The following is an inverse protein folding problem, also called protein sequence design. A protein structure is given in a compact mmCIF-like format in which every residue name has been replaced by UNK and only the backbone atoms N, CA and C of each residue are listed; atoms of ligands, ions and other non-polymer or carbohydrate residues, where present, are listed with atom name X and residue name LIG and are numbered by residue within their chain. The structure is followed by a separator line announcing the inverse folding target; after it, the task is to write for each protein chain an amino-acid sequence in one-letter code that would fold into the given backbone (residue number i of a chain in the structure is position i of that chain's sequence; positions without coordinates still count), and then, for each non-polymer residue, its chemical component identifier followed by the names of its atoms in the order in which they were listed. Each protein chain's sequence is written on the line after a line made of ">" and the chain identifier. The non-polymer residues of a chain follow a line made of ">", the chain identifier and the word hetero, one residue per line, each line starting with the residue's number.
data_IF_375103909930
#
_entry.id   IF_375103909930
#
_cell.length_a   1.000
_cell.length_b   1.000
_cell.length_c   1.000
_cell.angle_alpha   90.00
_cell.angle_beta   90.00
_cell.angle_gamma   90.00
#
_symmetry.space_group_name_H-M   'P 1'
#
loop_
_entity.id
_entity.type
_entity.pdbx_description
1 polymer ?
#
# COMPACT_ATOMS: atom_id res chain seq x y z
N UNK A 1 26.70 14.96 -7.92
CA UNK A 1 25.38 14.49 -7.64
C UNK A 1 24.55 16.17 -7.10
N UNK A 2 23.24 15.56 -8.29
CA UNK A 2 22.39 16.49 -7.76
C UNK A 2 21.62 16.23 -5.72
N UNK A 3 21.49 17.85 -5.59
CA UNK A 3 21.50 17.32 -4.07
C UNK A 3 19.50 16.84 -3.87
N UNK A 4 19.37 15.80 -2.91
CA UNK A 4 18.63 14.85 -2.81
C UNK A 4 17.46 16.10 -1.92
N UNK A 5 16.17 16.07 -2.36
CA UNK A 5 15.26 17.11 -2.16
C UNK A 5 13.92 16.25 -1.68
N UNK A 6 13.29 15.86 -0.32
CA UNK A 6 11.97 15.47 -0.60
C UNK A 6 10.97 16.13 0.39
N UNK A 7 10.13 16.04 -0.65
CA UNK A 7 8.65 16.85 -0.28
C UNK A 7 7.09 16.09 -0.09
N UNK A 8 6.32 16.52 0.68
CA UNK A 8 5.50 15.91 0.87
C UNK A 8 4.50 16.84 0.31
N UNK A 9 3.00 16.13 -0.08
CA UNK A 9 1.83 16.78 0.37
C UNK A 9 0.91 16.49 1.11
N UNK A 10 -0.40 16.38 1.34
CA UNK A 10 -1.30 16.73 2.33
C UNK A 10 -1.88 15.33 3.27
N UNK A 11 -1.78 14.33 1.80
CA UNK A 11 -2.21 12.92 1.98
C UNK A 11 -1.52 11.84 3.36
N UNK A 12 -0.15 12.74 3.46
CA UNK A 12 0.64 11.30 4.78
C UNK A 12 1.52 12.63 5.31
N UNK A 13 2.08 13.57 5.84
CA UNK A 13 2.99 14.43 5.95
C UNK A 13 4.04 13.91 6.83
N UNK A 14 3.93 13.17 7.81
CA UNK A 14 3.74 12.06 9.03
C UNK A 14 4.96 10.85 8.29
N UNK A 15 4.80 9.72 7.47
CA UNK A 15 5.12 9.35 6.78
C UNK A 15 6.40 10.16 6.06
N UNK A 16 6.39 11.15 5.02
CA UNK A 16 7.32 12.01 4.63
C UNK A 16 8.29 12.77 6.09
N UNK A 17 7.86 12.77 7.15
CA UNK A 17 8.75 13.09 8.03
C UNK A 17 9.81 12.02 8.28
N UNK A 18 9.07 10.62 8.91
CA UNK A 18 9.40 9.72 9.24
C UNK A 18 10.67 9.22 8.31
N UNK A 19 10.50 9.16 6.59
CA UNK A 19 11.39 9.47 5.66
C UNK A 19 12.60 9.80 5.65
N UNK A 20 12.46 11.51 5.86
CA UNK A 20 13.39 11.90 6.15
C UNK A 20 14.08 12.12 7.21
N UNK A 21 13.62 11.78 8.37
CA UNK A 21 14.34 11.30 9.82
C UNK A 21 15.72 10.07 9.26
N UNK A 22 14.68 9.09 8.67
CA UNK A 22 15.88 7.83 7.93
C UNK A 22 16.91 8.69 7.39
N UNK A 23 16.47 9.30 6.32
CA UNK A 23 18.10 9.70 5.73
C UNK A 23 18.35 11.14 5.91
N UNK A 24 18.51 10.99 7.34
CA UNK A 24 19.12 12.65 7.76
C UNK A 24 18.84 13.81 7.25
N UNK A 25 17.90 13.96 6.55
CA UNK A 25 17.60 15.35 5.96
C UNK A 25 15.99 15.83 6.45
N UNK A 26 15.77 17.35 6.42
CA UNK A 26 15.00 17.66 6.62
C UNK A 26 13.53 17.31 5.76
N UNK A 27 12.34 17.75 5.58
CA UNK A 27 11.33 18.07 4.98
C UNK A 27 11.42 19.19 4.08
N UNK A 28 11.74 18.76 2.73
CA UNK A 28 11.31 20.08 1.68
C UNK A 28 10.30 21.00 1.89
N UNK A 29 10.50 22.35 1.94
CA UNK A 29 9.63 23.63 2.16
C UNK A 29 8.94 23.83 1.13
N UNK A 30 7.36 23.33 1.40
CA UNK A 30 6.32 23.84 0.39
C UNK A 30 5.24 24.28 1.15
N UNK A 31 4.22 24.92 0.44
CA UNK A 31 2.73 25.69 1.11
C UNK A 31 1.88 24.95 -0.20
N UNK A 32 0.91 23.72 0.42
CA UNK A 32 0.22 23.45 -0.19
C UNK A 32 -1.21 23.25 0.98
N UNK A 33 -2.34 24.17 0.16
CA UNK A 33 -3.50 24.23 0.90
C UNK A 33 -4.85 24.29 -0.16
N UNK A 34 -6.12 24.13 0.17
CA UNK A 34 -7.42 24.16 -0.71
C UNK A 34 -7.63 25.79 -0.44
N UNK A 35 -8.22 26.87 -1.33
CA UNK A 35 -8.74 27.78 -1.47
C UNK A 35 -10.39 27.58 -0.90
N UNK A 36 -11.11 28.18 -0.23
CA UNK A 36 -12.70 28.34 -0.16
C UNK A 36 -13.34 28.39 -1.20
N UNK A 37 -13.17 27.84 -2.61
CA UNK A 37 -13.33 27.49 -3.98
C UNK A 37 -12.75 26.17 -4.17
N UNK A 38 -12.40 25.17 -3.20
CA UNK A 38 -11.57 24.17 -3.65
C UNK A 38 -10.80 23.64 -4.42
N UNK A 39 -9.95 25.30 -5.19
CA UNK A 39 -9.18 25.18 -5.55
C UNK A 39 -8.09 24.35 -4.90
N UNK A 40 -7.06 23.63 -4.93
CA UNK A 40 -5.65 23.17 -4.52
C UNK A 40 -4.02 24.24 -4.89
N UNK A 41 -3.68 24.67 -4.10
CA UNK A 41 -2.56 25.74 -4.55
C UNK A 41 -1.20 24.97 -3.85
N UNK A 42 -0.15 25.45 -4.15
CA UNK A 42 0.76 24.99 -4.09
C UNK A 42 1.94 25.90 -4.42
N UNK A 43 3.03 25.98 -3.55
CA UNK A 43 3.92 26.65 -3.87
C UNK A 43 5.53 26.52 -3.40
N UNK A 44 6.39 25.79 -3.61
CA UNK A 44 7.95 25.72 -3.18
C UNK A 44 8.91 27.01 -2.51
N UNK A 45 9.15 26.60 -1.62
CA UNK A 45 9.39 27.85 -0.98
C UNK A 45 11.17 27.86 -0.95
N UNK A 46 11.61 26.59 -1.60
CA UNK A 46 12.92 26.78 -1.97
C UNK A 46 13.38 26.33 -3.18
N UNK A 47 14.73 26.55 -3.41
CA UNK A 47 15.48 26.36 -4.61
C UNK A 47 15.83 24.61 -5.07
N UNK A 48 15.04 24.23 -6.39
CA UNK A 48 14.84 22.74 -6.69
C UNK A 48 15.62 22.77 -8.26
N UNK A 49 15.78 23.73 -8.54
CA UNK A 49 16.42 23.84 -9.47
C UNK A 49 18.28 22.82 -9.74
N UNK A 50 17.16 22.03 -10.68
CA UNK A 50 18.37 20.38 -10.95
C UNK A 50 19.19 20.11 -9.85
N UNK A 51 17.53 19.36 -8.73
CA UNK A 51 17.99 18.93 -7.59
C UNK A 51 17.02 17.37 -7.89
N UNK A 52 17.35 16.35 -7.33
CA UNK A 52 16.66 14.94 -7.21
C UNK A 52 15.42 14.93 -6.42
N UNK A 53 14.15 15.47 -6.80
CA UNK A 53 13.04 15.56 -6.05
C UNK A 53 12.57 14.11 -5.99
N UNK A 54 11.83 14.22 -4.88
CA UNK A 54 11.11 13.19 -4.33
C UNK A 54 9.98 13.65 -3.52
N UNK A 55 8.52 13.34 -4.04
CA UNK A 55 7.33 13.98 -3.42
C UNK A 55 6.31 13.02 -2.92
N UNK A 56 6.59 12.47 -1.39
CA UNK A 56 5.92 11.58 -1.07
C UNK A 56 4.16 12.02 -1.07
N UNK A 57 3.50 11.15 -1.52
CA UNK A 57 1.92 11.63 -1.59
C UNK A 57 1.23 9.94 -1.90
N UNK A 58 0.53 9.29 -0.82
CA UNK A 58 -0.35 8.74 -1.49
C UNK A 58 -1.42 8.50 -2.10
N UNK A 59 -1.92 7.86 -2.69
CA UNK A 59 -3.53 8.83 -3.28
C UNK A 59 -4.48 7.78 -2.64
N UNK A 60 -4.87 8.36 -1.03
CA UNK A 60 -5.69 7.63 -0.88
C UNK A 60 -6.34 8.75 0.03
N UNK A 61 -7.79 8.30 1.02
CA UNK A 61 -8.90 9.29 1.06
C UNK A 61 -8.45 10.71 1.42
N UNK A 62 -8.87 11.62 1.03
CA UNK A 62 -9.93 12.17 -0.02
C UNK A 62 -9.10 11.50 -1.56
N UNK A 63 -9.54 10.58 -2.32
CA UNK A 63 -8.64 10.07 -3.03
C UNK A 63 -8.33 10.77 -4.46
N UNK A 64 -9.73 11.74 -4.79
CA UNK A 64 -9.61 12.90 -5.79
C UNK A 64 -8.51 13.84 -5.47
N UNK A 65 -8.71 14.21 -4.43
CA UNK A 65 -7.61 15.46 -4.12
C UNK A 65 -6.48 15.23 -3.72
N UNK A 66 -5.96 13.97 -3.40
CA UNK A 66 -4.72 13.16 -2.55
C UNK A 66 -4.24 13.41 -4.12
N UNK A 67 -4.95 12.97 -5.66
CA UNK A 67 -4.81 12.47 -6.78
C UNK A 67 -4.15 14.20 -7.42
N UNK A 68 -5.18 14.87 -7.17
CA UNK A 68 -4.91 15.86 -8.20
C UNK A 68 -4.07 16.90 -7.61
N UNK A 69 -3.82 16.91 -6.02
CA UNK A 69 -2.68 17.39 -5.63
C UNK A 69 -1.10 17.31 -6.12
N UNK A 70 -1.13 16.15 -5.94
CA UNK A 70 0.18 15.24 -6.29
C UNK A 70 0.52 15.75 -7.41
N UNK A 71 -0.32 15.40 -8.58
CA UNK A 71 -0.68 16.41 -10.19
C UNK A 71 -0.08 17.60 -9.82
N UNK A 72 -0.17 18.51 -8.92
CA UNK A 72 -0.17 19.84 -8.92
C UNK A 72 1.29 20.16 -8.86
N UNK A 73 1.61 19.44 -7.52
CA UNK A 73 3.02 19.34 -7.03
C UNK A 73 3.70 19.00 -7.97
N UNK A 74 3.78 17.67 -9.11
CA UNK A 74 4.74 17.39 -10.12
C UNK A 74 4.69 18.56 -10.79
N UNK A 75 3.48 19.01 -11.55
CA UNK A 75 3.74 20.18 -12.26
C UNK A 75 4.78 21.22 -12.08
N UNK A 76 4.31 21.45 -10.47
CA UNK A 76 5.04 22.75 -10.12
C UNK A 76 6.79 22.79 -9.87
N UNK A 77 6.92 21.59 -9.57
CA UNK A 77 8.80 20.55 -9.79
C UNK A 77 8.95 20.83 -11.09
N UNK A 78 8.40 20.46 -12.19
CA UNK A 78 8.59 20.82 -13.56
C UNK A 78 8.88 21.93 -13.78
N UNK A 79 7.67 22.83 -13.59
CA UNK A 79 7.92 24.21 -13.43
C UNK A 79 9.32 25.17 -12.96
N UNK A 80 9.67 24.66 -12.36
CA UNK A 80 10.48 25.16 -11.16
C UNK A 80 11.82 24.50 -11.74
N UNK A 81 11.99 23.54 -12.87
CA UNK A 81 13.65 23.04 -13.62
C UNK A 81 13.78 22.01 -12.77
N UNK A 82 13.31 21.60 -11.69
CA UNK A 82 14.05 20.02 -10.98
C UNK A 82 14.56 19.22 -11.76
N UNK A 83 15.63 18.48 -11.72
CA UNK A 83 16.51 17.62 -12.32
C UNK A 83 15.81 16.41 -13.08
N UNK A 84 15.51 16.47 -11.97
CA UNK A 84 14.15 14.73 -11.60
C UNK A 84 13.57 15.15 -10.79
N UNK A 85 12.48 14.38 -11.24
CA UNK A 85 10.84 14.33 -10.04
C UNK A 85 10.86 12.70 -9.83
N UNK A 86 10.76 12.38 -8.71
CA UNK A 86 10.17 10.69 -8.58
C UNK A 86 9.31 11.19 -7.60
N UNK A 87 7.96 10.43 -8.23
CA UNK A 87 6.26 10.63 -7.61
C UNK A 87 6.83 9.26 -6.79
N UNK A 88 6.60 9.43 -5.26
CA UNK A 88 6.63 8.38 -4.01
C UNK A 88 5.10 8.26 -4.05
N UNK A 89 4.59 7.25 -4.13
CA UNK A 89 3.24 6.66 -3.87
C UNK A 89 2.99 5.60 -3.18
N UNK A 90 3.18 5.56 -2.13
CA UNK A 90 3.10 4.62 -1.09
C UNK A 90 2.10 3.13 -1.39
N UNK A 91 0.64 3.99 -1.48
CA UNK A 91 -0.52 3.27 -1.82
C UNK A 91 -0.92 4.21 -3.17
N UNK A 92 -1.25 2.65 -4.18
CA UNK A 92 -1.26 3.46 -5.61
C UNK A 92 -3.29 3.67 -5.60
N UNK A 93 -4.15 4.81 -5.13
CA UNK A 93 -5.17 4.61 -5.36
C UNK A 93 -6.05 4.37 -6.48
N UNK A 94 -7.24 3.78 -7.12
CA UNK A 94 -7.89 2.92 -8.48
C UNK A 94 -6.74 1.39 -8.67
N UNK A 95 -5.77 1.37 -8.17
CA UNK A 95 -4.87 -0.44 -8.74
C UNK A 95 -5.93 -1.20 -8.80
N UNK A 96 -7.16 -1.16 -7.80
CA UNK A 96 -8.42 -2.59 -8.42
C UNK A 96 -8.93 -2.29 -9.97
N UNK A 97 -9.02 -1.14 -10.73
CA UNK A 97 -9.46 -1.00 -12.04
C UNK A 97 -8.27 -0.91 -13.05
N UNK A 98 -7.42 -1.95 -12.88
CA UNK A 98 -6.40 -2.38 -14.38
C UNK A 98 -7.11 -3.04 -14.89
N UNK A 99 -7.80 -3.53 -15.45
CA UNK A 99 -8.66 -4.19 -16.47
C UNK A 99 -10.32 -4.14 -16.35
N UNK A 100 -10.73 -4.10 -17.41
CA UNK A 100 -12.53 -3.78 -17.99
C UNK A 100 -12.78 -5.41 -17.00
N UNK A 101 -13.65 -5.48 -16.27
CA UNK A 101 -14.50 -6.78 -15.59
C UNK A 101 -15.59 -6.82 -16.02
N UNK A 102 -16.04 -5.65 -16.76
CA UNK A 102 -17.74 -5.56 -17.79
C UNK A 102 -17.46 -4.42 -18.28
N UNK A 103 -18.57 -4.61 -19.39
CA UNK A 103 -18.65 -3.72 -20.65
C UNK A 103 -18.76 -2.51 -20.05
N UNK A 104 -18.24 -1.80 -21.10
CA UNK A 104 -18.02 0.12 -21.04
C UNK A 104 -17.54 0.51 -19.92
N UNK A 105 -16.92 -0.38 -18.83
CA UNK A 105 -15.83 0.60 -17.52
C UNK A 105 -14.48 1.04 -18.47
N UNK A 106 -14.28 2.19 -17.44
CA UNK A 106 -12.38 2.58 -18.08
C UNK A 106 -11.64 1.86 -17.31
N UNK A 107 -9.88 1.86 -17.71
CA UNK A 107 -8.89 1.19 -16.81
C UNK A 107 -8.66 2.64 -16.29
N UNK A 108 -9.00 2.77 -14.96
CA UNK A 108 -8.58 4.00 -14.40
C UNK A 108 -7.33 4.03 -13.38
N UNK A 109 -6.72 2.38 -13.31
CA UNK A 109 -5.26 2.56 -12.81
C UNK A 109 -4.28 3.26 -14.53
N UNK A 110 -4.83 2.66 -15.56
CA UNK A 110 -3.91 3.35 -16.34
C UNK A 110 -3.74 4.84 -16.92
N UNK A 111 -5.21 5.39 -16.54
CA UNK A 111 -5.53 7.07 -16.77
C UNK A 111 -4.37 7.73 -15.72
N UNK A 112 -4.57 7.04 -14.51
CA UNK A 112 -3.94 7.70 -13.51
C UNK A 112 -2.01 7.38 -13.84
N UNK A 113 -1.27 6.73 -14.25
CA UNK A 113 -0.52 6.50 -14.67
C UNK A 113 -0.12 7.67 -16.00
N UNK A 114 -1.08 7.52 -16.65
CA UNK A 114 -0.90 8.70 -18.08
C UNK A 114 -1.05 9.94 -17.46
N UNK A 115 -1.88 10.13 -16.42
CA UNK A 115 -1.93 11.31 -15.97
C UNK A 115 -0.39 11.95 -14.91
N UNK A 116 0.32 11.29 -14.01
CA UNK A 116 0.85 11.35 -13.36
C UNK A 116 2.79 11.29 -14.21
N UNK A 117 2.55 10.70 -14.74
CA UNK A 117 3.80 10.71 -16.20
C UNK A 117 3.53 12.43 -17.28
N UNK A 118 2.08 12.76 -17.48
CA UNK A 118 1.80 14.06 -18.06
C UNK A 118 2.25 15.33 -17.32
N UNK A 119 1.77 15.14 -16.25
CA UNK A 119 2.19 16.17 -14.98
C UNK A 119 3.80 16.67 -14.59
N UNK A 120 4.27 15.55 -15.18
CA UNK A 120 5.92 15.18 -14.66
C UNK A 120 6.71 14.66 -13.89
N UNK A 121 6.01 13.53 -13.54
CA UNK A 121 6.90 12.43 -12.88
C UNK A 121 7.43 11.77 -13.86
N UNK A 122 9.32 11.22 -13.66
CA UNK A 122 10.01 11.26 -14.15
C UNK A 122 10.38 9.61 -13.71
N UNK A 123 9.95 8.79 -12.70
CA UNK A 123 9.84 8.27 -11.87
C UNK A 123 8.88 7.58 -11.29
N UNK A 124 8.18 6.19 -11.35
CA UNK A 124 7.70 6.32 -9.55
C UNK A 124 8.12 4.94 -9.19
N UNK A 125 7.85 5.31 -7.33
CA UNK A 125 8.59 4.65 -6.54
C UNK A 125 6.80 4.48 -5.43
N UNK A 126 6.64 3.01 -5.53
CA UNK A 126 5.49 2.80 -4.89
C UNK A 126 5.40 1.25 -4.62
N UNK A 127 4.38 0.59 -3.44
CA UNK A 127 4.56 -0.33 -2.58
C UNK A 127 3.51 -1.48 -2.88
N UNK A 128 3.81 -2.53 -3.24
CA UNK A 128 3.22 -3.53 -3.08
C UNK A 128 1.80 -3.47 -4.08
N UNK A 129 1.75 -3.21 -5.49
CA UNK A 129 0.28 -2.79 -6.30
C UNK A 129 -0.24 -3.91 -5.84
N UNK A 130 -1.85 -3.80 -5.70
CA UNK A 130 -3.34 -4.34 -5.94
C UNK A 130 -2.99 -5.38 -7.19
N UNK A 131 -2.45 -5.19 -8.60
CA UNK A 131 -2.11 -5.92 -9.91
C UNK A 131 -0.74 -5.25 -10.20
N UNK A 132 0.16 -6.14 -10.20
CA UNK A 132 1.59 -5.66 -10.89
C UNK A 132 1.77 -5.54 -11.85
N UNK A 133 1.32 -6.19 -13.03
CA UNK A 133 0.80 -5.54 -14.10
C UNK A 133 0.66 -3.81 -14.58
N UNK A 134 0.25 -3.28 -13.55
CA UNK A 134 0.04 -1.48 -13.49
C UNK A 134 1.67 -0.83 -13.45
N UNK A 135 2.75 -1.62 -13.35
CA UNK A 135 4.31 -0.94 -13.63
C UNK A 135 3.92 -0.95 -15.44
N UNK A 136 3.51 -1.82 -16.13
CA UNK A 136 3.71 -1.83 -17.36
C UNK A 136 2.69 -0.69 -18.15
N UNK A 137 1.88 -0.07 -17.39
CA UNK A 137 0.67 1.35 -17.68
C UNK A 137 1.85 3.06 -17.77
N UNK A 138 2.73 2.37 -17.17
CA UNK A 138 3.84 3.55 -17.20
C UNK A 138 4.36 3.76 -18.34
N UNK A 139 4.80 4.46 -19.07
CA UNK A 139 5.88 4.93 -19.87
C UNK A 139 7.38 5.12 -19.37
N UNK A 140 7.57 5.42 -18.10
CA UNK A 140 8.54 6.21 -17.14
C UNK A 140 8.73 4.73 -16.10
N UNK A 141 9.96 5.18 -15.84
CA UNK A 141 10.30 3.88 -14.85
C UNK A 141 9.51 3.79 -13.75
N UNK A 142 9.24 2.61 -13.40
CA UNK A 142 8.42 2.19 -11.60
C UNK A 142 9.22 1.44 -11.03
N UNK A 143 9.39 1.95 -9.83
CA UNK A 143 9.93 0.94 -8.47
C UNK A 143 8.97 0.07 -7.74
N UNK A 144 8.82 -0.60 -7.68
CA UNK A 144 7.79 -1.25 -7.01
C UNK A 144 8.44 -2.46 -6.05
N UNK A 145 8.14 -1.81 -4.72
CA UNK A 145 8.65 -2.36 -3.34
C UNK A 145 7.46 -2.96 -2.74
N UNK A 146 7.75 -4.19 -2.05
CA UNK A 146 7.12 -5.03 -1.19
C UNK A 146 7.21 -4.72 0.31
N UNK A 147 5.95 -4.79 0.99
CA UNK A 147 6.15 -4.94 2.73
C UNK A 147 6.20 -6.21 3.45
N UNK A 148 6.54 -7.43 2.63
CA UNK A 148 6.01 -8.73 3.01
C UNK A 148 7.91 -8.74 3.57
N UNK A 149 8.56 -8.48 3.42
CA UNK A 149 9.49 -8.67 4.78
C UNK A 149 9.67 -8.23 5.99
N UNK A 150 9.03 -6.65 5.92
CA UNK A 150 8.64 -6.04 7.22
C UNK A 150 7.68 -6.91 7.86
N UNK A 151 6.27 -6.96 7.46
CA UNK A 151 5.02 -7.87 7.77
C UNK A 151 5.26 -9.06 8.55
N UNK A 152 6.47 -10.28 7.86
CA UNK A 152 7.33 -11.42 8.21
C UNK A 152 7.68 -11.29 9.15
N UNK A 153 8.76 -10.03 9.41
CA UNK A 153 9.40 -10.05 10.67
C UNK A 153 9.04 -9.62 11.85
N UNK A 154 7.89 -8.99 11.52
CA UNK A 154 6.70 -8.34 12.76
C UNK A 154 6.11 -9.95 13.12
N UNK A 155 5.84 -10.74 12.53
CA UNK A 155 5.22 -11.83 12.74
C UNK A 155 6.08 -12.88 13.46
N UNK A 156 7.60 -13.07 12.86
CA UNK A 156 8.22 -13.92 13.54
C UNK A 156 8.93 -13.69 14.73
N UNK A 157 9.06 -12.46 15.35
CA UNK A 157 8.58 -11.38 16.65
C UNK A 157 7.92 -12.10 17.44
N UNK A 158 7.01 -12.72 16.99
CA UNK A 158 5.46 -12.94 17.97
C UNK A 158 5.60 -14.82 18.34
N UNK A 159 6.52 -15.52 17.57
CA UNK A 159 7.06 -16.94 17.88
C UNK A 159 5.75 -17.26 17.99
N UNK A 160 4.75 -17.66 16.81
CA UNK A 160 3.38 -18.41 16.86
C UNK A 160 3.72 -19.96 16.69
N UNK A 161 3.43 -20.63 17.23
CA UNK A 161 3.55 -22.24 17.43
C UNK A 161 2.70 -22.36 15.97
N UNK A 162 2.66 -23.40 15.49
CA UNK A 162 2.29 -24.23 14.29
C UNK A 162 1.33 -23.28 13.52
N UNK A 163 1.89 -22.45 12.86
CA UNK A 163 1.37 -21.19 11.83
C UNK A 163 1.75 -21.81 10.56
N UNK A 164 0.54 -21.26 9.79
CA UNK A 164 -0.32 -21.48 8.51
C UNK A 164 -0.51 -20.32 8.01
N UNK A 165 0.36 -19.67 7.26
CA UNK A 165 0.02 -18.89 6.06
C UNK A 165 -1.26 -19.23 4.90
N UNK A 166 -2.57 -17.82 4.93
CA UNK A 166 -3.74 -18.24 4.09
C UNK A 166 -3.50 -17.37 3.52
N UNK A 167 -3.60 -17.40 2.06
CA UNK A 167 -3.97 -16.62 1.10
C UNK A 167 -5.40 -16.07 0.72
N UNK A 168 -5.98 -14.89 1.29
CA UNK A 168 -7.66 -15.06 1.07
C UNK A 168 -8.01 -15.05 -0.30
N UNK A 169 -7.23 -15.23 -1.09
CA UNK A 169 -7.97 -15.43 -2.55
C UNK A 169 -6.78 -16.28 -3.54
N UNK A 170 -7.17 -16.45 -4.33
CA UNK A 170 -6.13 -16.86 -5.32
C UNK A 170 -5.05 -15.95 -6.17
N UNK A 171 -5.38 -14.67 -5.88
CA UNK A 171 -4.62 -13.54 -6.71
C UNK A 171 -3.63 -13.23 -6.16
N UNK A 172 -3.57 -13.33 -4.76
CA UNK A 172 -2.75 -12.92 -3.31
C UNK A 172 -1.81 -14.44 -3.43
N UNK A 173 -1.70 -15.35 -3.62
CA UNK A 173 -1.33 -16.62 -3.20
C UNK A 173 0.42 -16.46 -3.50
N UNK A 174 0.88 -15.98 -4.50
CA UNK A 174 2.18 -15.52 -4.74
C UNK A 174 3.33 -14.81 -3.47
N UNK A 175 2.34 -13.95 -3.15
CA UNK A 175 2.86 -12.84 -1.39
C UNK A 175 2.24 -13.60 -0.29
N UNK A 176 1.48 -14.40 -0.21
CA UNK A 176 1.19 -15.40 0.44
C UNK A 176 2.05 -16.43 0.52
N UNK A 177 2.63 -16.91 -0.27
CA UNK A 177 3.78 -17.94 -0.34
C UNK A 177 4.93 -17.05 0.07
N UNK A 178 4.74 -16.39 -0.75
CA UNK A 178 6.61 -15.22 0.63
C UNK A 178 6.58 -15.09 1.53
N UNK A 179 5.24 -14.67 2.50
CA UNK A 179 5.81 -14.68 3.74
C UNK A 179 5.80 -16.18 4.50
N UNK A 180 4.60 -17.07 3.83
CA UNK A 180 5.02 -18.22 4.51
C UNK A 180 6.36 -18.82 4.45
N UNK A 181 7.40 -18.62 3.48
CA UNK A 181 8.65 -18.66 3.44
C UNK A 181 9.79 -18.11 4.21
N UNK A 182 9.02 -16.90 4.90
CA UNK A 182 10.14 -16.39 5.26
C UNK A 182 9.55 -16.58 6.83
N UNK A 183 8.53 -17.17 6.97
CA UNK A 183 8.14 -17.24 8.38
C UNK A 183 8.51 -18.89 8.26
N UNK A 184 8.77 -19.70 7.79
CA UNK A 184 9.27 -20.97 7.83
C UNK A 184 7.79 -21.77 8.17
N UNK A 185 6.63 -21.77 7.23
CA UNK A 185 5.28 -22.06 7.41
C UNK A 185 4.73 -22.61 6.19
N UNK A 186 3.97 -23.53 6.26
CA UNK A 186 2.76 -23.97 5.38
C UNK A 186 1.85 -23.01 4.83
N UNK A 187 1.32 -23.12 3.83
CA UNK A 187 0.47 -22.54 2.97
C UNK A 187 -0.54 -23.03 2.99
N UNK A 188 -1.83 -22.49 3.19
CA UNK A 188 -3.18 -22.62 2.86
C UNK A 188 -4.00 -21.49 1.73
N UNK A 189 -5.26 -22.31 0.82
CA UNK A 189 -5.51 -20.78 0.53
C UNK A 189 -7.09 -20.75 0.55
N UNK A 190 -7.49 -19.89 0.33
CA UNK A 190 -9.31 -19.45 0.37
C UNK A 190 -9.44 -19.65 -1.37
N UNK A 191 -9.92 -20.35 -1.55
CA UNK A 191 -10.78 -20.65 -2.88
C UNK A 191 -12.68 -19.92 -2.85
N UNK A 192 -12.70 -18.61 -3.53
CA UNK A 192 -14.06 -18.34 -3.69
C UNK A 192 -15.00 -18.92 -4.70
N UNK A 193 -16.32 -19.43 -4.04
CA UNK A 193 -16.77 -20.56 -5.33
C UNK A 193 -18.06 -19.25 -5.28
N UNK A 194 -18.60 -19.18 -6.37
CA UNK A 194 -19.64 -18.42 -6.50
C UNK A 194 -21.03 -19.48 -6.65
N UNK A 195 -21.66 -19.64 -6.01
CA UNK A 195 -22.80 -20.71 -5.80
C UNK A 195 -24.20 -19.84 -6.36
N UNK A 196 -24.73 -20.13 -7.80
CA UNK A 196 -25.55 -19.49 -8.54
C UNK A 196 -25.68 -18.25 -9.33
N UNK A 197 -26.82 -18.03 -9.85
CA UNK A 197 -26.70 -16.73 -10.69
C UNK A 197 -26.56 -15.39 -9.73
N UNK A 198 -27.11 -15.29 -8.78
CA UNK A 198 -27.82 -14.87 -7.43
C UNK A 198 -26.63 -14.34 -6.50
N UNK A 199 -25.74 -12.85 -6.45
CA UNK A 199 -24.71 -12.35 -6.43
C UNK A 199 -24.45 -12.10 -4.98
N UNK A 200 -25.19 -12.85 -4.07
CA UNK A 200 -25.43 -12.97 -2.41
C UNK A 200 -24.53 -13.90 -1.73
N UNK A 201 -24.01 -15.01 -2.70
CA UNK A 201 -23.67 -16.28 -1.81
C UNK A 201 -22.04 -17.01 -2.08
N UNK A 202 -21.24 -16.47 -1.48
CA UNK A 202 -19.71 -17.34 -1.78
C UNK A 202 -19.70 -18.26 -0.80
N UNK A 203 -19.50 -19.29 -1.17
CA UNK A 203 -19.11 -20.28 -0.44
C UNK A 203 -17.29 -20.37 -0.57
N UNK A 204 -17.03 -19.88 0.83
CA UNK A 204 -15.55 -20.25 0.60
C UNK A 204 -15.16 -21.85 1.17
N UNK A 205 -14.13 -22.11 0.32
CA UNK A 205 -13.37 -23.30 0.61
C UNK A 205 -11.73 -23.09 1.36
N UNK A 206 -11.54 -24.03 1.85
CA UNK A 206 -9.86 -24.04 1.91
C UNK A 206 -9.15 -25.49 1.61
N UNK A 207 -7.92 -24.77 1.02
CA UNK A 207 -7.38 -25.57 0.09
C UNK A 207 -5.91 -25.75 1.21
N UNK A 208 -5.89 -26.57 2.16
CA UNK A 208 -4.72 -26.79 3.15
C UNK A 208 -5.05 -27.08 4.41
N UNK A 209 -4.43 -27.60 4.91
CA UNK A 209 -4.72 -28.11 6.72
C UNK A 209 -4.54 -26.80 7.32
N UNK A 210 -5.37 -26.42 8.05
CA UNK A 210 -5.57 -25.49 9.23
C UNK A 210 -6.32 -25.81 10.36
N UNK A 211 -6.71 -26.94 10.36
CA UNK A 211 -7.03 -27.35 11.98
C UNK A 211 -6.49 -27.70 13.14
N UNK A 212 -6.54 -27.10 14.07
CA UNK A 212 -5.73 -26.93 15.45
C UNK A 212 -4.72 -26.03 15.58
N UNK A 213 -4.52 -25.29 13.86
CA UNK A 213 -2.95 -24.53 14.03
C UNK A 213 -3.47 -22.79 13.96
N UNK A 214 -2.77 -22.18 14.26
CA UNK A 214 -2.74 -20.49 14.11
C UNK A 214 -2.58 -20.06 12.75
N UNK A 215 -3.61 -19.36 12.18
CA UNK A 215 -4.00 -18.83 11.23
C UNK A 215 -3.25 -17.51 10.85
N UNK A 216 -2.43 -17.28 10.10
CA UNK A 216 -2.19 -15.68 9.34
C UNK A 216 -2.85 -15.48 7.98
N UNK A 217 -3.72 -15.11 8.17
CA UNK A 217 -4.24 -14.40 6.48
C UNK A 217 -3.33 -13.10 6.03
N UNK A 218 -2.97 -13.18 4.69
CA UNK A 218 -2.20 -12.21 3.81
C UNK A 218 -3.24 -11.37 2.79
N UNK A 219 -3.18 -10.39 2.70
CA UNK A 219 -3.91 -9.96 1.71
C UNK A 219 -3.20 -8.41 1.39
N UNK A 220 -3.25 -7.77 0.07
CA UNK A 220 -2.36 -6.35 -0.51
C UNK A 220 -3.24 -5.31 0.12
N UNK A 221 -4.79 -5.17 0.46
CA UNK A 221 -5.50 -4.23 1.37
C UNK A 221 -6.16 -4.57 1.99
N UNK A 222 -6.82 -4.19 3.01
CA UNK A 222 -7.89 -4.33 3.58
C UNK A 222 -9.30 -3.07 3.59
N UNK A 223 -10.58 -2.99 2.50
CA UNK A 223 -11.01 -1.85 2.32
C UNK A 223 -12.15 -2.24 3.10
N UNK A 224 -13.16 -2.69 2.81
CA UNK A 224 -14.38 -2.72 3.81
C UNK A 224 -14.30 -4.09 4.73
N UNK A 225 -13.77 -4.70 4.88
CA UNK A 225 -13.50 -5.80 6.16
C UNK A 225 -14.28 -6.49 6.02
N UNK A 226 -14.51 -6.68 5.08
CA UNK A 226 -15.73 -7.69 4.82
C UNK A 226 -15.12 -9.21 4.52
N UNK A 227 -14.65 -9.36 3.54
CA UNK A 227 -13.88 -10.24 3.11
C UNK A 227 -12.48 -10.86 3.98
N UNK A 228 -11.89 -10.46 4.76
CA UNK A 228 -11.15 -10.45 5.90
C UNK A 228 -12.22 -10.98 6.65
N UNK A 229 -13.17 -10.56 7.35
CA UNK A 229 -14.07 -11.25 8.40
C UNK A 229 -14.83 -12.50 8.20
N UNK A 230 -15.24 -12.77 7.08
CA UNK A 230 -15.85 -14.10 6.27
C UNK A 230 -14.85 -15.08 6.14
N UNK A 231 -13.61 -14.75 5.64
CA UNK A 231 -12.01 -15.41 5.66
C UNK A 231 -11.56 -16.15 7.27
N UNK A 232 -11.72 -14.73 7.73
CA UNK A 232 -11.65 -15.53 9.75
C UNK A 232 -12.74 -16.69 10.51
N UNK A 233 -13.78 -15.81 9.84
CA UNK A 233 -14.87 -16.71 10.59
C UNK A 233 -15.27 -18.45 9.48
N UNK A 234 -14.37 -18.39 8.32
CA UNK A 234 -14.45 -19.79 7.64
C UNK A 234 -13.71 -20.57 8.24
N UNK A 235 -12.20 -19.92 8.91
CA UNK A 235 -10.64 -20.50 9.23
C UNK A 235 -11.53 -21.19 10.34
N UNK A 236 -12.06 -20.32 11.35
CA UNK A 236 -12.07 -20.78 12.83
C UNK A 236 -13.22 -22.04 12.62
N UNK A 237 -14.27 -21.91 11.91
CA UNK A 237 -15.24 -22.79 11.44
C UNK A 237 -14.50 -24.04 11.06
N UNK A 238 -13.21 -24.10 10.35
CA UNK A 238 -12.38 -25.34 9.83
C UNK A 238 -11.75 -25.45 10.85
N UNK A 239 -11.68 -25.36 12.18
CA UNK A 239 -10.77 -25.78 13.58
C UNK A 239 -9.56 -24.96 13.95
N UNK A 240 -9.42 -23.63 13.12
CA UNK A 240 -7.90 -22.92 13.40
C UNK A 240 -8.70 -22.47 14.62
N UNK A 241 -7.30 -22.45 15.22
CA UNK A 241 -7.43 -22.01 17.23
C UNK A 241 -7.28 -20.51 17.32
N UNK A 242 -6.36 -19.68 16.58
CA UNK A 242 -6.60 -18.37 16.09
C UNK A 242 -6.13 -17.78 14.85
N UNK A 243 -7.27 -16.50 14.63
CA UNK A 243 -6.61 -16.65 13.41
C UNK A 243 -5.96 -14.73 13.36
N UNK A 244 -4.88 -14.51 13.14
CA UNK A 244 -4.03 -13.01 12.80
C UNK A 244 -4.27 -12.88 11.01
N UNK A 245 -4.10 -11.51 11.09
CA UNK A 245 -4.07 -11.06 9.29
C UNK A 245 -3.37 -9.92 9.29
N UNK A 246 -2.54 -10.08 7.96
CA UNK A 246 -2.01 -8.63 7.43
C UNK A 246 -2.49 -8.61 6.24
N UNK A 247 -1.60 -6.93 6.44
CA UNK A 247 -1.81 -6.06 4.44
C UNK A 247 -1.12 -4.85 4.64
N UNK A 248 -0.99 -5.25 3.36
CA UNK A 248 0.27 -3.65 3.19
C UNK A 248 -0.80 -2.59 3.54
N UNK A 249 -1.77 -2.47 2.69
CA UNK A 249 -2.50 -0.92 2.86
C UNK A 249 -3.78 -1.31 3.71
N UNK A 250 -4.13 -0.06 4.35
CA UNK A 250 -5.01 -0.07 5.44
C UNK A 250 -6.22 1.01 4.98
N UNK A 251 -6.66 0.05 3.68
CA UNK A 251 -7.79 1.77 3.65
C UNK A 251 -9.22 2.11 4.07
N UNK A 252 -9.65 0.82 4.91
CA UNK A 252 -10.72 1.02 6.47
C UNK A 252 -11.23 1.89 5.91
N UNK A 253 -11.68 1.14 5.26
CA UNK A 253 -13.70 2.42 4.31
C UNK A 253 -14.75 1.89 4.86
N UNK A 254 -15.68 2.66 5.01
CA UNK A 254 -16.79 2.44 5.40
C UNK A 254 -16.95 1.72 6.50
N UNK A 255 -17.27 0.42 6.43
CA UNK A 255 -18.13 -0.22 8.04
C UNK A 255 -16.40 -0.85 8.62
N UNK A 256 -15.24 -1.02 7.75
CA UNK A 256 -13.94 -1.86 7.67
C UNK A 256 -13.70 -2.03 9.88
N UNK A 257 -13.76 -0.86 10.34
CA UNK A 257 -13.71 -0.67 11.58
C UNK A 257 -14.79 -1.39 12.56
N UNK A 258 -15.92 -1.60 12.25
CA UNK A 258 -16.94 -1.81 12.87
C UNK A 258 -17.12 -3.95 13.28
N UNK A 259 -16.63 -3.79 11.80
CA UNK A 259 -16.68 -5.66 11.01
C UNK A 259 -15.01 -5.79 12.00
N UNK A 260 -14.18 -5.39 12.41
CA UNK A 260 -13.14 -6.09 12.76
C UNK A 260 -13.15 -6.10 14.13
N UNK A 261 -13.72 -4.91 14.57
CA UNK A 261 -14.09 -4.99 16.18
C UNK A 261 -14.83 -5.96 16.81
N UNK A 262 -15.91 -6.31 15.75
CA UNK A 262 -16.91 -7.52 16.25
C UNK A 262 -16.19 -8.99 16.09
N UNK A 263 -15.27 -9.04 14.59
CA UNK A 263 -14.69 -10.07 14.65
C UNK A 263 -13.96 -10.31 15.60
N UNK A 264 -13.56 -12.79 15.85
CA UNK A 264 -12.99 -12.77 16.73
C UNK A 264 -11.19 -12.65 16.29
N UNK A 265 -10.68 -12.26 15.06
CA UNK A 265 -9.54 -11.61 14.92
C UNK A 265 -8.73 -11.24 15.60
N UNK A 266 -7.29 -11.93 16.09
CA UNK A 266 -6.61 -11.47 17.26
C UNK A 266 -6.46 -10.05 17.10
N UNK A 267 -5.25 -10.11 16.18
CA UNK A 267 -4.45 -9.03 15.56
C UNK A 267 -4.88 -8.70 13.65
N UNK A 268 -4.87 -7.32 13.62
CA UNK A 268 -4.50 -6.93 12.17
C UNK A 268 -3.42 -6.24 11.55
N UNK A 269 -2.59 -6.71 11.41
CA UNK A 269 -1.13 -6.40 11.68
C UNK A 269 -1.43 -5.20 10.01
N UNK A 270 -1.20 -4.08 9.82
CA UNK A 270 -1.14 -3.24 8.68
C UNK A 270 0.35 -2.04 8.01
N UNK A 271 0.37 -1.66 8.08
CA UNK A 271 1.71 -0.69 7.59
C UNK A 271 0.94 0.61 7.68
N UNK A 272 1.74 1.91 7.41
CA UNK A 272 1.54 3.16 7.07
C UNK A 272 1.63 3.69 5.41
N UNK A 273 1.48 2.87 5.16
CA UNK A 273 1.11 3.24 3.67
C UNK A 273 -0.04 4.08 3.22
N UNK A 274 -0.73 4.45 3.88
CA UNK A 274 -1.97 5.19 4.11
C UNK A 274 -2.00 5.74 5.72
N UNK A 275 -2.59 7.35 5.90
CA UNK A 275 -2.38 7.69 7.67
C UNK A 275 -3.83 6.87 8.48
N UNK A 276 -3.61 6.12 9.20
CA UNK A 276 -4.96 5.82 9.96
C UNK A 276 -5.31 7.58 10.74
N UNK A 277 -5.82 7.52 11.08
CA UNK A 277 -7.16 8.77 12.08
C UNK A 277 -7.40 7.81 13.14
N UNK A 278 -7.69 8.48 14.03
CA UNK A 278 -7.22 8.19 15.66
C UNK A 278 -8.88 7.77 15.91
N UNK A 279 -9.84 7.69 15.07
CA UNK A 279 -11.32 7.45 15.39
C UNK A 279 -10.93 6.04 14.61
N UNK A 280 -10.33 5.44 13.97
CA UNK A 280 -9.92 4.37 13.20
C UNK A 280 -9.22 3.21 13.90
N UNK A 281 -8.57 3.91 15.25
CA UNK A 281 -8.00 2.87 15.68
C UNK A 281 -8.64 1.84 16.68
N UNK A 282 -8.03 0.68 16.49
CA UNK A 282 -8.66 -0.08 17.40
C UNK A 282 -7.26 -0.96 18.30
N UNK A 283 -7.59 -1.35 19.52
CA UNK A 283 -6.58 -2.48 19.90
C UNK A 283 -5.96 -3.32 19.26
N UNK A 284 -6.53 -4.01 18.19
CA UNK A 284 -6.39 -4.92 17.14
C UNK A 284 -5.75 -4.74 16.04
N UNK A 285 -5.06 -3.50 16.04
CA UNK A 285 -4.74 -2.96 14.74
C UNK A 285 -3.58 -2.73 15.21
N UNK A 286 -2.49 -3.47 14.68
CA UNK A 286 -1.32 -2.69 15.10
C UNK A 286 -0.69 -2.34 13.77
N UNK A 287 0.25 -1.04 13.69
CA UNK A 287 1.09 -0.42 12.45
C UNK A 287 2.22 -0.43 12.53
N UNK A 288 2.65 -0.78 11.09
CA UNK A 288 4.03 -1.02 11.19
C UNK A 288 3.90 0.10 10.21
N UNK A 289 5.60 0.44 10.21
CA UNK A 289 6.52 1.80 9.22
C UNK A 289 7.04 1.57 8.40
N UNK A 290 6.53 1.98 6.83
CA UNK A 290 7.68 1.62 5.58
C UNK A 290 8.45 2.46 5.95
N UNK A 291 8.91 3.80 6.33
CA UNK A 291 9.62 5.34 6.45
C UNK A 291 11.25 4.47 6.19
N UNK A 292 11.58 3.13 6.62
CA UNK A 292 13.11 3.15 6.60
C UNK A 292 12.55 2.27 5.23
N UNK A 293 11.90 1.52 4.53
CA UNK A 293 11.74 0.80 3.50
C UNK A 293 11.67 1.71 2.30
N UNK A 294 11.32 2.48 2.09
CA UNK A 294 10.91 3.55 1.35
C UNK A 294 12.11 4.66 1.59
N UNK A 295 13.18 5.29 2.57
CA UNK A 295 13.95 5.95 3.25
C UNK A 295 15.26 5.01 2.01
N UNK A 296 15.36 4.00 2.66
CA UNK A 296 16.58 3.33 1.88
C UNK A 296 16.06 3.01 0.13
N UNK A 297 14.56 2.91 -0.56
CA UNK A 297 14.82 2.90 -1.60
C UNK A 297 15.10 4.53 -2.62
N UNK A 298 14.79 5.48 -1.48
CA UNK A 298 15.03 6.97 -2.29
C UNK A 298 16.91 6.96 -2.26
N UNK A 299 17.32 6.84 -0.91
CA UNK A 299 18.64 6.57 -1.13
C UNK A 299 19.28 6.16 -2.60
N UNK A 300 18.84 4.44 -2.92
CA UNK A 300 19.32 3.99 -3.73
C UNK A 300 18.83 4.70 -5.41
N UNK A 301 18.02 5.30 -5.32
CA UNK A 301 17.59 5.56 -6.75
C UNK A 301 18.49 6.79 -6.81
N UNK A 302 18.50 7.62 -5.63
CA UNK A 302 19.55 8.75 -5.76
C UNK A 302 20.72 8.44 -6.39
N UNK A 303 21.87 7.35 -5.50
CA UNK A 303 23.14 7.33 -5.23
C UNK A 303 23.07 6.43 -6.60
N UNK A 304 22.15 5.84 -7.68
CA UNK A 304 22.29 4.96 -8.71
C UNK A 304 22.49 3.39 -7.92
N UNK A 305 22.04 3.18 -7.05
CA UNK A 305 22.30 1.44 -6.30
C UNK A 305 21.02 0.94 -7.16
N UNK A 306 21.12 -0.56 -6.89
CA UNK A 306 19.93 -1.35 -7.34
C UNK A 306 19.04 -1.50 -6.23
N UNK A 307 18.19 -1.34 -6.59
CA UNK A 307 16.38 -1.37 -5.74
C UNK A 307 16.42 -2.93 -5.32
N UNK A 308 17.07 -3.95 -6.49
CA UNK A 308 16.84 -5.73 -6.74
C UNK A 308 17.41 -5.46 -5.23
N UNK A 309 18.61 -5.36 -5.37
CA UNK A 309 19.13 -6.22 -3.74
C UNK A 309 18.90 -5.82 -2.33
N UNK A 310 17.74 -5.02 -2.50
CA UNK A 310 16.68 -4.62 -1.16
C UNK A 310 16.02 -6.03 -0.52
N UNK A 311 15.92 -7.05 -1.55
CA UNK A 311 15.16 -8.00 -1.65
C UNK A 311 15.75 -9.46 -1.35
N UNK A 312 16.63 -9.58 -1.78
CA UNK A 312 18.02 -10.28 -1.94
C UNK A 312 18.35 -11.04 -0.56
#
# INVERSE_FOLDING_TARGET
>A
MDELKVFTGNAHPALAAAVCEYLGMPVGQSEVFEFSNENTFVRILENVRQRDVFVVQPICSPVNNSLVELLIMLDAFKRASAGRVTAVVPYYGYGRTDKKDQPRVPITARLVADLLTTAGANRILTVDLHAPQIQGFFTIPVDELTAVTLLSQYFRGKKLDDLVVVATDIGISKRARDVAANLNASLAIIEKRRLGNNDSTEALNVIGEVNGRIALTVDDEIDTAGSLTNVVDTLLKKGAREVYSCATHAVLSGKAIERIHNSPVKEVVVTDTIPIHQDKMLDKITVISISSLLGEAIHRIHTGLSIGAMFE
#
